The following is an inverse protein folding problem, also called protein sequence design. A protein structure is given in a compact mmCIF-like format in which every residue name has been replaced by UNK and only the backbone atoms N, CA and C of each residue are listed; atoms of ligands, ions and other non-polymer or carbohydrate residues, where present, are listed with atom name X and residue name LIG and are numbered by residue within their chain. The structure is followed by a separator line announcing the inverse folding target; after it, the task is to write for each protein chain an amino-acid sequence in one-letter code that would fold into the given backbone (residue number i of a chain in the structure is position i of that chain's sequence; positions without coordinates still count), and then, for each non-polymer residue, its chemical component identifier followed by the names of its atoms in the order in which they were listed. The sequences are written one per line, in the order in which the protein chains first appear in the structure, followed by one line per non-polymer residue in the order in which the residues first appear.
data_IF_840788911338
#
_entry.id   IF_840788911338
#
_cell.length_a   1.000
_cell.length_b   1.000
_cell.length_c   1.000
_cell.angle_alpha   90.00
_cell.angle_beta   90.00
_cell.angle_gamma   90.00
#
_symmetry.space_group_name_H-M   'P 1'
#
loop_
_entity.id
_entity.type
_entity.pdbx_description
1 polymer ?
#
# COMPACT_ATOMS: atom_id res chain seq x y z
N UNK A 1 -34.84 35.73 9.95
CA UNK A 1 -34.22 35.69 8.87
C UNK A 1 -32.30 35.59 9.02
N UNK A 2 -31.71 35.01 8.40
CA UNK A 2 -29.76 34.58 8.86
C UNK A 2 -29.61 34.88 7.72
N UNK A 3 -28.25 35.39 7.32
CA UNK A 3 -27.22 35.72 6.15
C UNK A 3 -26.35 35.08 6.32
N UNK A 4 -25.57 34.26 5.25
CA UNK A 4 -23.93 33.38 5.20
C UNK A 4 -24.03 33.93 3.99
N UNK A 5 -22.07 34.66 4.55
CA UNK A 5 -21.66 35.21 3.32
C UNK A 5 -20.66 34.10 3.32
N UNK A 6 -19.78 33.53 2.38
CA UNK A 6 -18.89 32.52 2.11
C UNK A 6 -17.83 33.50 1.14
N UNK A 7 -16.72 34.06 1.40
CA UNK A 7 -15.90 35.12 1.41
C UNK A 7 -14.29 34.35 1.32
N UNK A 8 -13.70 34.30 -0.12
CA UNK A 8 -12.19 33.65 -0.15
C UNK A 8 -11.25 35.11 0.75
N UNK A 9 -10.44 33.95 1.51
CA UNK A 9 -9.40 34.51 2.41
C UNK A 9 -8.58 35.80 1.57
N UNK A 10 -8.14 35.39 1.04
CA UNK A 10 -7.69 36.53 -0.57
C UNK A 10 -8.19 37.97 -0.56
N UNK A 11 -9.71 38.05 -0.83
CA UNK A 11 -9.99 39.47 -0.76
C UNK A 11 -10.34 40.49 0.10
N UNK A 12 -10.22 39.60 1.45
CA UNK A 12 -10.68 40.11 2.82
C UNK A 12 -9.42 40.76 3.46
N UNK A 13 -8.39 40.56 3.08
CA UNK A 13 -7.06 41.31 3.09
C UNK A 13 -6.34 42.26 1.70
N UNK A 14 -7.01 42.11 0.39
CA UNK A 14 -6.53 42.79 -0.28
C UNK A 14 -7.87 44.08 -0.77
N UNK A 15 -6.93 45.55 0.13
CA UNK A 15 -7.45 46.75 -0.41
C UNK A 15 -7.41 47.10 -1.69
N UNK A 16 -8.20 46.63 -2.60
CA UNK A 16 -8.51 46.85 -3.84
C UNK A 16 -10.37 46.96 -4.31
N UNK A 17 -10.30 48.21 -5.21
CA UNK A 17 -11.63 47.64 -5.81
C UNK A 17 -11.89 46.67 -6.56
N UNK A 18 -12.95 45.88 -6.25
CA UNK A 18 -12.97 44.56 -6.96
C UNK A 18 -14.61 43.97 -7.08
N UNK A 19 -14.93 43.92 -7.98
CA UNK A 19 -16.45 43.05 -8.24
C UNK A 19 -16.47 41.62 -7.78
N UNK A 20 -17.60 41.13 -6.55
CA UNK A 20 -17.53 39.58 -6.47
C UNK A 20 -18.47 39.13 -7.51
N UNK A 21 -18.14 37.98 -8.04
CA UNK A 21 -18.94 37.16 -8.67
C UNK A 21 -18.91 35.90 -7.71
N UNK A 22 -20.43 35.17 -7.97
CA UNK A 22 -21.28 34.29 -7.20
C UNK A 22 -22.09 33.72 -7.48
N UNK A 23 -22.81 32.92 -6.36
CA UNK A 23 -24.14 32.25 -6.65
C UNK A 23 -24.76 32.47 -5.21
N UNK A 24 -26.18 32.78 -5.13
CA UNK A 24 -27.33 33.27 -4.51
C UNK A 24 -28.13 31.92 -4.19
N UNK A 25 -28.15 31.10 -3.33
CA UNK A 25 -29.30 30.44 -2.65
C UNK A 25 -29.65 30.98 -1.35
N UNK A 26 -30.98 30.55 -1.20
CA UNK A 26 -31.89 30.69 -0.70
C UNK A 26 -32.82 29.76 -0.31
N UNK A 27 -32.13 29.03 1.19
CA UNK A 27 -32.84 28.13 1.73
C UNK A 27 -34.01 27.88 2.36
N UNK A 28 -34.85 26.47 2.48
CA UNK A 28 -36.59 26.46 2.57
C UNK A 28 -36.64 27.08 4.65
N UNK A 29 -35.45 27.02 5.27
CA UNK A 29 -35.36 27.81 6.55
C UNK A 29 -35.12 29.54 6.55
N UNK A 30 -35.79 29.95 5.36
CA UNK A 30 -35.47 31.49 5.46
C UNK A 30 -33.28 32.02 5.83
N UNK A 31 -32.89 31.18 5.33
CA UNK A 31 -31.39 31.51 5.14
C UNK A 31 -30.88 31.81 4.05
N UNK A 32 -30.60 33.04 3.98
CA UNK A 32 -29.43 33.44 2.64
C UNK A 32 -28.13 32.95 2.30
N UNK A 33 -27.81 32.50 1.31
CA UNK A 33 -26.38 32.36 1.34
C UNK A 33 -25.64 32.86 0.32
N UNK A 34 -24.37 33.54 -0.02
CA UNK A 34 -24.00 33.85 -0.62
C UNK A 34 -22.66 33.28 -0.56
N UNK A 35 -22.24 32.76 -1.69
CA UNK A 35 -20.99 32.06 -2.36
C UNK A 35 -20.57 32.76 -2.80
N UNK A 36 -19.13 33.56 -2.64
CA UNK A 36 -18.41 34.57 -3.42
C UNK A 36 -17.16 33.83 -3.99
N UNK A 37 -16.98 33.28 -5.20
CA UNK A 37 -15.88 32.11 -5.81
C UNK A 37 -14.81 33.01 -6.42
N UNK A 38 -15.09 34.38 -6.99
CA UNK A 38 -13.82 35.06 -7.80
C UNK A 38 -14.28 36.98 -7.86
N UNK A 39 -12.94 37.55 -8.05
CA UNK A 39 -13.26 38.84 -8.02
C UNK A 39 -12.20 39.24 -8.68
N UNK A 40 -13.00 39.41 -10.48
CA UNK A 40 -12.09 40.37 -11.33
C UNK A 40 -13.00 39.02 -13.05
N UNK A 41 -13.28 40.47 -13.72
CA UNK A 41 -14.28 39.60 -15.03
C UNK A 41 -13.45 39.17 -15.82
N UNK A 42 -12.26 38.40 -15.92
CA UNK A 42 -11.82 37.49 -16.88
C UNK A 42 -12.13 36.14 -16.80
N UNK A 43 -13.03 36.13 -18.04
CA UNK A 43 -13.72 35.14 -19.09
C UNK A 43 -13.95 33.46 -18.41
N UNK A 44 -15.20 33.53 -18.03
CA UNK A 44 -15.59 32.18 -18.26
C UNK A 44 -17.24 31.80 -18.77
N UNK A 45 -17.20 32.03 -19.74
CA UNK A 45 -18.86 31.44 -20.35
C UNK A 45 -18.54 30.12 -20.96
N UNK A 46 -17.96 29.36 -19.87
CA UNK A 46 -18.11 27.75 -20.80
C UNK A 46 -18.04 27.10 -19.38
N UNK A 47 -19.28 26.71 -19.39
CA UNK A 47 -19.55 25.06 -18.60
C UNK A 47 -20.54 25.22 -16.88
N UNK A 48 -21.91 25.45 -17.61
CA UNK A 48 -22.74 24.44 -16.95
C UNK A 48 -23.26 25.72 -15.09
N UNK A 49 -22.80 26.19 -14.42
CA UNK A 49 -23.21 27.21 -13.60
C UNK A 49 -23.12 28.09 -14.17
N UNK A 50 -24.18 29.47 -14.31
CA UNK A 50 -24.23 30.60 -14.45
C UNK A 50 -23.76 31.95 -13.42
N UNK A 51 -22.47 31.72 -13.31
CA UNK A 51 -22.22 33.12 -11.98
C UNK A 51 -22.55 34.23 -12.36
N UNK A 52 -23.43 34.91 -11.14
CA UNK A 52 -23.76 36.03 -11.04
C UNK A 52 -23.08 37.47 -10.30
N UNK A 53 -23.18 38.43 -11.03
CA UNK A 53 -23.16 39.26 -10.44
C UNK A 53 -23.36 39.61 -8.81
N UNK A 54 -22.75 39.42 -7.35
CA UNK A 54 -22.87 39.98 -6.19
C UNK A 54 -23.05 41.25 -5.82
N UNK A 55 -22.06 41.59 -5.91
CA UNK A 55 -21.37 42.81 -5.77
C UNK A 55 -20.21 43.32 -5.73
N UNK A 56 -19.55 44.26 -4.61
CA UNK A 56 -18.40 44.42 -4.90
C UNK A 56 -17.99 44.99 -3.60
N UNK A 57 -16.34 45.24 -3.31
CA UNK A 57 -15.16 45.81 -2.76
C UNK A 57 -14.95 47.14 -3.03
N UNK A 58 -15.51 48.30 -2.03
CA UNK A 58 -15.32 49.91 -2.75
C UNK A 58 -14.40 50.37 -1.53
N UNK A 59 -13.75 51.44 -1.35
CA UNK A 59 -12.76 52.57 -1.06
C UNK A 59 -13.82 53.43 -0.52
N UNK A 60 -14.10 53.90 0.58
CA UNK A 60 -14.77 54.71 1.96
C UNK A 60 -14.71 55.87 1.05
N UNK A 61 -13.11 56.08 0.47
CA UNK A 61 -12.79 57.92 0.40
C UNK A 61 -13.35 58.18 -1.07
N UNK A 62 -13.39 57.53 -1.73
CA UNK A 62 -13.94 57.76 -3.16
C UNK A 62 -15.54 57.54 -3.42
N UNK A 63 -15.91 57.87 -2.10
CA UNK A 63 -17.59 57.17 -2.35
C UNK A 63 -18.33 58.82 -2.36
N UNK A 64 -19.22 59.51 -2.87
CA UNK A 64 -19.70 60.45 -2.60
C UNK A 64 -21.49 60.56 -2.20
N UNK A 65 -22.09 58.87 -2.28
CA UNK A 65 -23.19 58.62 -2.27
C UNK A 65 -23.53 57.49 -2.28
N UNK A 66 -24.95 56.90 -0.80
CA UNK A 66 -25.20 55.65 -0.51
C UNK A 66 -26.22 55.22 -1.67
N UNK A 67 -26.01 55.97 -2.63
CA UNK A 67 -27.07 56.28 -3.75
C UNK A 67 -26.73 55.06 -4.83
N UNK A 68 -25.30 55.05 -4.67
CA UNK A 68 -24.91 53.70 -6.02
C UNK A 68 -24.94 52.51 -5.76
N UNK A 69 -24.92 52.26 -4.44
CA UNK A 69 -25.14 50.87 -4.05
C UNK A 69 -26.56 50.24 -4.46
N UNK A 70 -27.95 51.36 -4.63
CA UNK A 70 -28.94 50.74 -5.16
C UNK A 70 -29.28 51.00 -6.49
N UNK A 71 -28.61 51.75 -7.13
CA UNK A 71 -28.51 52.25 -8.46
C UNK A 71 -27.99 50.69 -9.12
N UNK A 72 -27.28 49.88 -8.91
CA UNK A 72 -26.38 48.51 -9.79
C UNK A 72 -27.14 47.57 -9.21
N UNK A 73 -28.11 47.35 -8.42
CA UNK A 73 -28.65 46.17 -8.09
C UNK A 73 -27.61 45.04 -7.36
N UNK A 74 -26.86 45.66 -6.72
CA UNK A 74 -25.60 45.41 -5.52
C UNK A 74 -26.38 44.30 -4.86
N UNK A 75 -26.42 42.63 -4.38
CA UNK A 75 -26.59 42.38 -3.22
C UNK A 75 -25.56 41.98 -2.28
N UNK A 76 -24.75 42.94 -2.46
CA UNK A 76 -23.72 42.50 -1.12
C UNK A 76 -22.58 44.05 -1.40
N UNK A 77 -22.31 45.09 -0.39
CA UNK A 77 -21.08 46.33 -0.47
C UNK A 77 -20.40 45.56 0.57
N UNK A 78 -19.35 45.54 -0.01
CA UNK A 78 -18.21 46.00 1.24
C UNK A 78 -17.01 47.19 1.09
N UNK A 79 -17.06 47.71 2.29
CA UNK A 79 -15.65 49.23 2.18
C UNK A 79 -14.76 49.04 2.69
N UNK A 80 -13.67 49.80 2.51
CA UNK A 80 -12.56 49.37 2.91
C UNK A 80 -11.92 51.00 3.33
N UNK A 81 -11.24 51.48 4.12
CA UNK A 81 -10.96 52.75 4.12
C UNK A 81 -9.26 52.64 4.14
N UNK A 82 -8.62 53.23 4.04
CA UNK A 82 -6.96 53.57 3.63
C UNK A 82 -6.35 53.46 5.08
N UNK A 83 -7.07 54.35 6.12
CA UNK A 83 -6.64 54.09 7.47
C UNK A 83 -6.54 52.71 8.38
N UNK A 84 -7.82 52.46 8.07
CA UNK A 84 -8.05 51.20 8.69
C UNK A 84 -7.87 49.87 8.28
N UNK A 85 -7.27 48.66 9.00
CA UNK A 85 -7.05 47.10 8.16
C UNK A 85 -8.43 46.75 8.02
N UNK A 86 -9.47 47.03 8.30
CA UNK A 86 -10.98 46.05 8.36
C UNK A 86 -11.67 47.05 7.36
N UNK A 87 -12.10 45.57 6.71
CA UNK A 87 -13.33 45.65 5.70
C UNK A 87 -14.30 45.74 6.55
N UNK A 88 -15.27 46.76 6.62
CA UNK A 88 -16.35 47.16 6.70
C UNK A 88 -17.77 46.40 5.75
N UNK A 89 -18.42 45.76 6.17
CA UNK A 89 -20.05 45.17 5.22
C UNK A 89 -20.87 46.33 5.56
N UNK A 90 -20.98 47.18 4.18
CA UNK A 90 -21.96 48.64 4.13
C UNK A 90 -23.36 48.14 3.82
N UNK A 91 -23.63 47.54 3.00
CA UNK A 91 -24.62 47.03 2.25
C UNK A 91 -25.38 45.46 2.15
N UNK A 92 -26.54 45.10 2.62
CA UNK A 92 -26.84 44.03 2.06
C UNK A 92 -28.08 44.04 1.39
N UNK A 93 -28.16 43.86 -0.21
CA UNK A 93 -29.79 44.05 -1.03
C UNK A 93 -31.05 43.42 -0.14
N UNK A 94 -30.70 42.56 0.82
CA UNK A 94 -32.34 41.93 1.48
C UNK A 94 -32.00 42.34 2.84
N UNK A 95 -33.04 43.35 2.94
CA UNK A 95 -33.76 43.75 4.16
C UNK A 95 -35.03 43.13 4.87
N UNK A 96 -34.66 41.96 5.58
CA UNK A 96 -35.34 41.35 6.33
C UNK A 96 -36.15 41.96 7.51
N UNK A 97 -37.21 42.06 8.12
CA UNK A 97 -38.22 42.83 9.16
C UNK A 97 -37.73 42.40 10.22
N UNK A 98 -37.18 41.32 10.06
CA UNK A 98 -36.54 40.38 11.39
C UNK A 98 -34.95 39.51 11.04
N UNK A 99 -33.78 40.47 11.45
CA UNK A 99 -33.02 40.24 10.95
C UNK A 99 -32.34 39.63 12.56
N UNK A 100 -31.75 38.02 11.90
CA UNK A 100 -31.48 37.27 13.33
C UNK A 100 -29.93 37.27 13.61
N UNK A 101 -29.14 36.98 12.23
CA UNK A 101 -27.67 36.71 12.83
C UNK A 101 -27.51 36.90 11.36
N UNK A 102 -26.37 37.76 10.81
CA UNK A 102 -24.78 37.85 9.88
C UNK A 102 -23.66 36.85 10.37
N UNK A 103 -23.49 36.18 9.31
CA UNK A 103 -22.09 34.93 9.41
C UNK A 103 -21.29 35.21 8.40
N UNK A 104 -20.24 35.76 8.41
CA UNK A 104 -19.15 35.70 7.77
C UNK A 104 -18.37 34.60 7.75
N UNK A 105 -18.17 33.76 6.47
CA UNK A 105 -17.20 32.76 6.49
C UNK A 105 -15.77 32.80 5.77
N UNK A 106 -14.90 32.86 6.15
CA UNK A 106 -13.65 33.27 5.27
C UNK A 106 -13.14 31.73 4.70
N UNK A 107 -13.12 31.59 3.39
CA UNK A 107 -12.49 30.24 3.18
C UNK A 107 -11.01 30.23 2.28
N UNK A 108 -9.72 29.69 2.68
CA UNK A 108 -8.98 29.60 2.05
C UNK A 108 -8.95 28.55 0.57
N UNK A 109 -8.72 29.23 -1.08
CA UNK A 109 -9.34 28.35 -2.23
C UNK A 109 -8.36 26.88 -2.10
N UNK A 110 -7.01 27.20 -1.42
CA UNK A 110 -6.35 26.14 -2.35
C UNK A 110 -6.41 25.26 -0.73
N UNK A 111 -6.93 25.46 0.54
CA UNK A 111 -7.03 24.21 1.15
C UNK A 111 -8.83 23.89 1.20
N UNK A 112 -9.38 24.50 0.35
CA UNK A 112 -10.81 24.12 0.19
C UNK A 112 -10.60 22.93 -1.01
N UNK A 113 -9.65 23.17 -2.39
CA UNK A 113 -9.61 22.61 -3.53
C UNK A 113 -8.95 21.07 -2.79
N UNK A 114 -7.91 21.13 -1.77
CA UNK A 114 -7.07 19.83 -1.43
C UNK A 114 -8.37 19.17 -0.62
N UNK A 115 -9.22 19.87 -0.12
CA UNK A 115 -10.29 18.80 0.73
C UNK A 115 -11.04 18.24 -0.37
N UNK A 116 -11.64 18.97 -1.28
CA UNK A 116 -12.29 18.17 -2.49
C UNK A 116 -11.35 17.27 -3.26
N UNK A 117 -10.60 17.67 -3.73
CA UNK A 117 -9.80 16.60 -3.88
C UNK A 117 -9.85 14.99 -3.20
N UNK A 118 -9.29 15.17 -2.27
CA UNK A 118 -9.37 13.59 -0.77
C UNK A 118 -10.62 13.25 -0.70
N UNK A 119 -11.54 14.84 -0.74
CA UNK A 119 -13.40 13.85 -0.38
C UNK A 119 -13.62 13.30 -1.38
N UNK A 120 -13.62 13.84 -2.92
CA UNK A 120 -13.94 12.87 -4.05
C UNK A 120 -13.66 11.50 -4.08
N UNK A 121 -12.32 11.18 -3.95
CA UNK A 121 -11.55 9.95 -3.55
C UNK A 121 -12.33 8.97 -2.81
N UNK A 122 -12.84 9.47 -1.56
CA UNK A 122 -13.79 9.10 -0.39
C UNK A 122 -15.55 8.70 -1.28
N UNK A 123 -16.05 10.01 -2.10
CA UNK A 123 -17.42 9.97 -2.32
C UNK A 123 -17.88 9.37 -2.99
N UNK A 124 -17.15 8.63 -3.74
CA UNK A 124 -17.66 7.31 -4.26
C UNK A 124 -18.24 6.11 -3.77
N UNK A 125 -18.21 5.96 -2.80
CA UNK A 125 -18.05 5.27 -1.51
C UNK A 125 -19.66 5.33 -0.35
N UNK A 126 -19.76 6.76 -0.45
CA UNK A 126 -20.79 7.72 0.50
C UNK A 126 -22.02 7.44 -0.38
N UNK A 127 -22.27 7.87 -1.89
CA UNK A 127 -23.23 7.46 -2.91
C UNK A 127 -24.15 6.69 -3.05
N UNK A 128 -23.97 5.55 -2.02
CA UNK A 128 -25.16 4.39 -2.01
C UNK A 128 -25.61 3.79 -1.01
N UNK A 129 -25.02 4.87 0.24
CA UNK A 129 -25.90 4.63 1.24
C UNK A 129 -25.42 6.03 2.60
N UNK A 130 -26.77 6.93 2.06
CA UNK A 130 -27.20 7.76 3.23
C UNK A 130 -28.31 8.74 2.73
N UNK A 131 -29.61 8.61 2.21
CA UNK A 131 -30.51 9.85 1.86
C UNK A 131 -30.58 10.40 3.45
N UNK A 132 -29.77 10.97 3.79
CA UNK A 132 -29.71 12.43 4.95
C UNK A 132 -28.91 13.84 4.38
N UNK A 133 -29.97 14.47 4.11
CA UNK A 133 -29.48 16.32 4.24
C UNK A 133 -28.92 16.63 2.65
N UNK A 134 -29.79 16.94 1.63
CA UNK A 134 -29.97 18.23 0.73
C UNK A 134 -29.21 19.23 1.97
N UNK A 135 -28.86 20.49 1.64
CA UNK A 135 -28.08 21.25 2.10
C UNK A 135 -26.97 21.39 3.01
N UNK A 136 -25.73 20.77 2.61
CA UNK A 136 -24.67 20.91 3.53
C UNK A 136 -24.48 22.18 2.17
N UNK A 137 -23.83 23.57 2.73
CA UNK A 137 -23.32 24.41 2.43
C UNK A 137 -22.42 24.73 1.54
N UNK A 138 -21.46 23.76 2.33
CA UNK A 138 -19.89 23.27 2.02
C UNK A 138 -19.64 22.83 0.52
N UNK A 139 -20.21 21.56 0.29
CA UNK A 139 -20.85 20.83 -0.63
C UNK A 139 -20.94 21.47 -1.91
N UNK A 140 -21.87 22.59 -2.06
CA UNK A 140 -22.32 23.55 -2.45
C UNK A 140 -21.25 24.38 -3.14
N UNK A 141 -20.25 25.01 -1.98
CA UNK A 141 -18.99 25.95 -2.34
C UNK A 141 -18.36 25.28 -2.64
N UNK A 142 -17.99 24.07 -2.32
CA UNK A 142 -16.78 23.21 -2.93
C UNK A 142 -17.13 22.75 -4.37
N UNK A 143 -18.47 22.52 -4.82
CA UNK A 143 -19.01 22.12 -6.70
C UNK A 143 -18.44 23.59 -7.32
N UNK A 144 -18.43 24.88 -6.79
CA UNK A 144 -18.58 25.95 -7.64
C UNK A 144 -17.23 26.11 -7.19
N UNK A 145 -15.97 26.19 -6.60
CA UNK A 145 -14.59 26.47 -6.67
C UNK A 145 -13.93 25.24 -7.64
N UNK A 146 -14.23 23.98 -8.27
CA UNK A 146 -14.06 23.14 -8.86
C UNK A 146 -13.33 24.00 -10.03
N UNK A 147 -11.87 23.58 -10.34
CA UNK A 147 -11.21 24.12 -11.80
C UNK A 147 -11.18 23.14 -12.73
N UNK A 148 -11.99 23.66 -13.83
CA UNK A 148 -12.76 22.96 -14.62
C UNK A 148 -11.25 22.36 -15.60
N UNK A 149 -11.56 20.66 -15.94
CA UNK A 149 -10.35 19.71 -16.22
C UNK A 149 -9.41 20.17 -17.33
N UNK A 150 -7.89 20.83 -16.71
CA UNK A 150 -7.23 20.99 -18.13
C UNK A 150 -7.18 20.31 -19.59
N UNK A 151 -7.23 20.54 -20.31
CA UNK A 151 -7.19 19.88 -21.79
C UNK A 151 -5.81 18.97 -21.60
N UNK A 152 -5.07 18.99 -21.19
CA UNK A 152 -4.13 17.89 -20.81
C UNK A 152 -3.65 16.81 -20.04
N UNK A 153 -5.51 16.95 -18.96
CA UNK A 153 -5.58 15.68 -18.17
C UNK A 153 -6.46 15.40 -19.19
N UNK A 154 -7.66 15.52 -19.95
CA UNK A 154 -8.46 14.62 -20.97
C UNK A 154 -7.33 13.24 -21.96
N UNK A 155 -5.89 13.50 -22.16
CA UNK A 155 -5.13 13.03 -23.16
C UNK A 155 -4.92 11.65 -22.72
N UNK A 156 -4.80 12.38 -20.86
CA UNK A 156 -4.47 10.69 -19.78
C UNK A 156 -5.89 10.15 -19.72
N UNK A 157 -6.87 10.89 -19.74
CA UNK A 157 -8.23 9.96 -19.56
C UNK A 157 -8.52 9.63 -21.11
N UNK A 158 -8.11 9.57 -21.97
CA UNK A 158 -8.55 8.94 -23.35
C UNK A 158 -7.27 7.78 -23.44
N UNK A 159 -6.32 7.95 -22.76
CA UNK A 159 -6.17 6.62 -22.88
C UNK A 159 -6.34 5.76 -21.67
N UNK A 160 -6.87 5.87 -20.47
CA UNK A 160 -7.05 5.08 -19.82
C UNK A 160 -8.51 4.60 -20.20
N UNK A 161 -9.15 5.86 -20.52
CA UNK A 161 -11.00 4.84 -21.45
C UNK A 161 -10.56 3.67 -22.14
N UNK A 162 -9.93 3.74 -23.11
CA UNK A 162 -9.11 3.02 -24.06
C UNK A 162 -8.63 1.48 -23.33
N UNK A 163 -8.03 1.70 -22.25
CA UNK A 163 -7.48 0.75 -21.38
C UNK A 163 -8.28 0.26 -20.32
N UNK A 164 -9.66 0.52 -20.21
CA UNK A 164 -10.75 -0.02 -19.31
C UNK A 164 -10.86 -1.49 -19.32
N UNK A 165 -10.88 -2.05 -20.58
CA UNK A 165 -11.04 -3.49 -21.15
C UNK A 165 -10.01 -4.22 -20.73
N UNK A 166 -8.84 -3.73 -20.90
CA UNK A 166 -7.69 -4.05 -20.45
C UNK A 166 -7.22 -3.73 -18.98
N UNK A 167 -8.28 -3.18 -18.10
CA UNK A 167 -7.97 -3.18 -16.86
C UNK A 167 -8.86 -4.32 -16.17
N UNK A 168 -9.97 -4.66 -16.97
CA UNK A 168 -10.83 -5.83 -16.56
C UNK A 168 -10.70 -7.04 -16.60
N UNK A 169 -10.05 -6.99 -17.81
CA UNK A 169 -9.10 -8.29 -18.00
C UNK A 169 -8.22 -8.83 -17.35
N UNK A 170 -7.15 -7.73 -16.72
CA UNK A 170 -6.15 -8.14 -15.85
C UNK A 170 -6.69 -8.25 -14.34
N UNK A 171 -7.79 -7.71 -14.25
CA UNK A 171 -8.44 -8.33 -13.12
C UNK A 171 -9.07 -9.69 -12.85
N UNK A 172 -9.34 -9.81 -13.85
CA UNK A 172 -9.59 -11.69 -13.65
C UNK A 172 -9.39 -12.27 -12.62
N UNK A 173 -7.93 -12.77 -12.68
CA UNK A 173 -7.12 -13.58 -11.94
C UNK A 173 -7.03 -13.26 -10.71
N UNK A 174 -7.33 -11.44 -10.39
CA UNK A 174 -7.16 -11.26 -8.86
C UNK A 174 -8.58 -11.36 -8.29
N UNK A 175 -9.75 -11.43 -9.28
CA UNK A 175 -11.24 -11.72 -8.91
C UNK A 175 -11.43 -13.18 -8.16
N UNK A 176 -10.66 -14.59 -9.61
CA UNK A 176 -10.66 -15.90 -9.09
C UNK A 176 -9.53 -15.73 -7.86
N UNK A 177 -8.72 -14.92 -7.24
CA UNK A 177 -8.09 -15.41 -6.36
C UNK A 177 -8.74 -15.07 -4.82
N UNK A 178 -9.96 -13.91 -5.15
CA UNK A 178 -10.51 -13.40 -3.72
C UNK A 178 -11.48 -14.62 -3.52
N UNK A 179 -12.01 -14.77 -4.71
CA UNK A 179 -13.33 -16.19 -4.61
C UNK A 179 -12.28 -17.70 -3.70
N UNK A 180 -10.93 -17.67 -4.36
CA UNK A 180 -10.35 -18.93 -3.75
C UNK A 180 -10.01 -18.46 -2.27
N UNK A 181 -9.81 -17.44 -1.51
CA UNK A 181 -9.45 -17.17 -0.61
C UNK A 181 -11.03 -16.56 0.25
N UNK A 182 -11.78 -16.48 0.13
CA UNK A 182 -13.61 -16.70 0.41
C UNK A 182 -13.63 -17.97 1.12
N UNK A 183 -13.04 -18.97 0.44
CA UNK A 183 -13.69 -20.16 1.47
C UNK A 183 -12.66 -19.97 2.80
N UNK A 184 -14.03 -20.57 3.77
CA UNK A 184 -13.38 -20.96 5.04
C UNK A 184 -11.99 -21.59 5.47
N UNK A 185 -11.98 -22.85 5.14
CA UNK A 185 -10.52 -23.56 4.96
C UNK A 185 -9.45 -22.59 4.55
N UNK A 186 -9.55 -22.86 3.09
CA UNK A 186 -8.62 -21.98 2.35
C UNK A 186 -7.94 -20.56 2.98
N UNK A 187 -9.15 -19.94 3.87
CA UNK A 187 -9.04 -18.32 4.62
C UNK A 187 -7.96 -19.04 5.69
N UNK A 188 -8.46 -19.94 6.86
CA UNK A 188 -7.64 -20.22 8.09
C UNK A 188 -6.28 -21.08 7.83
N UNK A 189 -5.55 -21.59 6.33
CA UNK A 189 -4.17 -21.65 6.02
C UNK A 189 -4.11 -20.71 5.71
N UNK A 190 -4.38 -19.48 5.13
CA UNK A 190 -3.72 -18.67 4.19
C UNK A 190 -3.14 -17.56 5.06
N UNK A 191 -4.29 -17.04 5.78
CA UNK A 191 -3.78 -16.11 7.04
C UNK A 191 -2.75 -16.27 7.63
N UNK A 192 -2.05 -16.76 7.68
CA UNK A 192 -0.42 -17.01 7.92
C UNK A 192 0.41 -17.21 7.03
N UNK A 193 -0.39 -17.02 6.17
CA UNK A 193 1.14 -16.57 4.65
C UNK A 193 1.41 -15.11 4.29
N UNK A 194 2.59 -15.04 3.52
CA UNK A 194 3.00 -13.99 3.40
C UNK A 194 2.26 -12.92 2.34
N UNK A 195 1.74 -13.84 1.45
CA UNK A 195 0.72 -14.04 0.57
C UNK A 195 -0.64 -13.32 0.70
N UNK A 196 -1.24 -13.74 1.79
CA UNK A 196 -2.47 -13.45 2.24
C UNK A 196 -2.50 -11.92 2.78
N UNK A 197 -1.43 -11.36 3.53
CA UNK A 197 -0.82 -10.03 3.85
C UNK A 197 -0.35 -9.20 2.86
N UNK A 198 -0.04 -9.80 1.93
CA UNK A 198 0.18 -8.81 0.76
C UNK A 198 -0.79 -8.87 0.09
N UNK A 199 -1.91 -9.31 -0.51
CA UNK A 199 -2.78 -9.63 -0.87
C UNK A 199 -4.07 -8.61 -0.10
N UNK A 200 -3.85 -8.51 1.32
CA UNK A 200 -4.65 -7.75 1.98
C UNK A 200 -4.36 -6.34 1.78
N UNK A 201 -2.89 -6.29 1.90
CA UNK A 201 -2.14 -4.69 1.34
C UNK A 201 -2.58 -4.18 0.08
N UNK A 202 -2.90 -4.84 -0.79
CA UNK A 202 -2.88 -4.59 -2.52
C UNK A 202 -4.31 -4.17 -2.36
N UNK A 203 -5.28 -4.71 -1.78
CA UNK A 203 -6.35 -4.63 -1.97
C UNK A 203 -7.01 -2.88 -1.52
N UNK A 204 -6.31 -2.89 -0.32
CA UNK A 204 -6.32 -1.41 0.08
C UNK A 204 -5.53 -0.32 -0.90
N UNK A 205 -4.75 -0.60 -1.64
CA UNK A 205 -3.62 0.27 -2.27
C UNK A 205 -4.35 0.77 -3.77
N UNK A 206 -5.08 -0.98 -3.82
CA UNK A 206 -5.85 -0.17 -5.27
C UNK A 206 -7.36 0.81 -4.99
N UNK A 207 -8.08 0.20 -3.67
CA UNK A 207 -8.95 1.11 -3.38
C UNK A 207 -8.53 3.05 -3.17
N UNK A 208 -7.47 3.02 -3.02
CA UNK A 208 -6.71 4.59 -2.97
C UNK A 208 -6.71 4.90 -4.71
N UNK A 209 -6.61 3.98 -5.50
CA UNK A 209 -6.31 4.58 -6.68
C UNK A 209 -4.76 5.13 -7.17
N UNK A 210 -4.34 5.84 -6.31
CA UNK A 210 -3.07 6.65 -6.56
C UNK A 210 -1.63 5.88 -6.66
N UNK A 211 -1.75 4.76 -6.86
CA UNK A 211 -0.60 4.17 -7.29
C UNK A 211 -0.79 2.97 -8.30
N UNK A 212 -2.02 2.93 -9.11
CA UNK A 212 -2.37 2.23 -9.95
C UNK A 212 -1.26 1.77 -11.02
N UNK A 213 -0.60 2.68 -11.32
CA UNK A 213 0.59 3.18 -12.18
C UNK A 213 1.87 1.96 -12.10
N UNK A 214 1.68 1.90 -10.72
CA UNK A 214 2.84 1.12 -9.93
C UNK A 214 2.75 -0.46 -9.97
N UNK A 215 1.29 -0.50 -9.51
CA UNK A 215 0.40 -1.59 -10.12
C UNK A 215 0.25 -2.52 -11.58
N UNK A 216 0.07 -1.81 -12.29
CA UNK A 216 0.48 -2.30 -13.99
C UNK A 216 1.91 -2.30 -14.23
N UNK A 217 2.84 -1.19 -13.76
CA UNK A 217 4.59 -1.99 -13.93
C UNK A 217 4.29 -3.73 -13.46
N UNK A 218 3.92 -3.55 -11.97
CA UNK A 218 3.91 -4.95 -10.92
C UNK A 218 3.74 -6.19 -11.87
N UNK A 219 2.41 -5.91 -12.71
CA UNK A 219 1.78 -7.49 -13.42
C UNK A 219 2.38 -7.51 -14.59
N UNK A 220 2.77 -6.24 -15.28
CA UNK A 220 3.76 -6.37 -16.48
C UNK A 220 5.42 -7.33 -16.20
N UNK A 221 5.79 -7.00 -15.30
CA UNK A 221 6.81 -7.20 -14.90
C UNK A 221 6.85 -8.86 -14.24
N UNK A 222 5.48 -8.93 -13.59
CA UNK A 222 4.98 -10.44 -13.47
C UNK A 222 4.93 -11.40 -14.54
N UNK A 223 3.89 -10.75 -15.58
CA UNK A 223 3.77 -11.66 -16.99
C UNK A 223 5.22 -11.46 -17.61
N UNK A 224 5.94 -10.74 -17.67
CA UNK A 224 7.52 -11.02 -18.25
C UNK A 224 7.95 -11.92 -17.81
N UNK A 225 7.92 -12.17 -16.16
CA UNK A 225 8.66 -13.03 -15.53
C UNK A 225 8.59 -14.56 -16.15
N UNK A 226 6.41 -14.68 -15.88
CA UNK A 226 5.79 -15.72 -16.34
C UNK A 226 6.55 -16.40 -17.71
N UNK A 227 6.17 -15.36 -18.54
CA UNK A 227 6.80 -16.15 -20.09
C UNK A 227 8.07 -16.09 -20.00
N UNK A 228 9.44 -15.68 -19.22
CA UNK A 228 10.15 -16.02 -19.10
C UNK A 228 10.91 -17.39 -18.76
N UNK A 229 9.93 -17.71 -17.62
CA UNK A 229 9.86 -19.23 -17.12
C UNK A 229 9.23 -19.93 -17.79
N UNK A 230 8.65 -19.86 -18.45
CA UNK A 230 7.47 -21.00 -19.65
C UNK A 230 8.32 -20.73 -20.52
N UNK A 231 8.91 -19.95 -21.14
CA UNK A 231 9.99 -19.74 -22.29
C UNK A 231 11.52 -20.39 -22.25
N UNK A 232 11.51 -20.09 -21.34
CA UNK A 232 13.36 -20.22 -21.30
C UNK A 232 13.86 -21.94 -20.15
N UNK A 233 12.76 -21.89 -19.64
CA UNK A 233 12.82 -23.28 -18.85
C UNK A 233 11.51 -24.17 -18.92
N UNK A 234 11.78 -25.30 -20.44
CA UNK A 234 10.82 -26.21 -20.38
C UNK A 234 10.49 -27.24 -19.21
N UNK A 235 11.48 -27.25 -18.48
CA UNK A 235 10.96 -27.96 -17.53
C UNK A 235 11.53 -27.18 -16.13
N UNK A 236 11.50 -26.35 -15.06
CA UNK A 236 12.29 -25.95 -14.39
C UNK A 236 12.74 -26.24 -13.06
N UNK A 237 11.36 -27.42 -12.93
CA UNK A 237 12.09 -28.40 -11.67
C UNK A 237 13.52 -29.31 -11.96
N UNK A 238 13.57 -29.71 -13.47
CA UNK A 238 14.45 -30.20 -13.75
C UNK A 238 16.03 -29.51 -13.83
N UNK A 239 16.08 -28.73 -14.02
CA UNK A 239 17.35 -27.64 -13.78
C UNK A 239 17.82 -28.29 -12.14
N UNK A 240 17.03 -27.61 -11.23
CA UNK A 240 17.44 -27.72 -9.80
C UNK A 240 17.46 -29.19 -9.48
N UNK A 241 16.95 -30.48 -10.23
CA UNK A 241 17.10 -31.57 -9.82
C UNK A 241 18.24 -31.71 -10.53
N UNK A 242 18.80 -31.61 -11.57
CA UNK A 242 19.80 -32.02 -11.46
C UNK A 242 21.18 -31.49 -11.11
N UNK A 243 20.84 -29.91 -10.73
CA UNK A 243 21.90 -29.36 -9.71
C UNK A 243 22.12 -30.25 -8.45
N UNK A 244 21.16 -30.14 -7.81
CA UNK A 244 21.22 -31.30 -6.91
C UNK A 244 21.62 -32.62 -6.86
N UNK A 245 21.61 -33.39 -7.87
CA UNK A 245 22.27 -34.73 -8.15
C UNK A 245 23.44 -34.28 -8.21
N UNK A 246 24.03 -33.61 -9.08
CA UNK A 246 25.35 -33.42 -9.19
C UNK A 246 26.02 -33.14 -7.67
N UNK A 247 25.21 -31.83 -6.37
CA UNK A 247 25.90 -31.72 -5.23
C UNK A 247 26.22 -33.10 -4.93
N UNK A 248 24.76 -34.06 -4.92
CA UNK A 248 24.77 -35.09 -3.88
C UNK A 248 26.31 -36.70 -4.62
N UNK A 249 26.75 -36.00 -5.86
CA UNK A 249 27.63 -37.17 -6.69
C UNK A 249 28.74 -36.54 -5.74
N UNK A 250 29.34 -34.85 -5.60
CA UNK A 250 30.05 -34.23 -5.42
C UNK A 250 30.30 -34.51 -3.92
N UNK A 251 29.45 -34.80 -2.77
CA UNK A 251 29.36 -34.65 -1.75
C UNK A 251 30.05 -36.82 -1.56
N UNK A 252 29.16 -37.32 -2.46
CA UNK A 252 29.85 -39.04 -2.31
C UNK A 252 31.27 -38.87 -2.43
N UNK A 253 31.46 -38.20 -3.42
CA UNK A 253 33.12 -38.28 -3.94
C UNK A 253 34.18 -37.48 -2.87
N UNK A 254 34.07 -36.83 -2.38
CA UNK A 254 34.60 -36.09 -1.07
C UNK A 254 34.14 -37.01 0.01
N UNK A 255 33.50 -37.73 0.50
CA UNK A 255 33.16 -39.08 1.27
C UNK A 255 33.94 -39.85 0.99
N UNK A 256 33.98 -40.09 -0.36
CA UNK A 256 35.23 -41.73 -1.15
C UNK A 256 36.54 -41.30 -0.84
N UNK A 257 37.04 -39.90 -0.97
CA UNK A 257 38.12 -39.44 -0.35
C UNK A 257 38.52 -39.94 0.83
N UNK A 258 37.31 -39.67 1.55
CA UNK A 258 37.36 -39.75 2.89
C UNK A 258 38.14 -41.04 3.50
N UNK A 259 37.29 -42.07 3.00
CA UNK A 259 37.45 -43.64 3.08
C UNK A 259 38.88 -43.83 2.62
N UNK A 260 39.64 -44.39 3.69
CA UNK A 260 41.14 -44.56 4.30
C UNK A 260 41.89 -43.77 3.99
N UNK A 261 41.42 -42.42 4.75
CA UNK A 261 42.55 -41.59 5.20
C UNK A 261 43.86 -40.84 4.20
N UNK A 262 43.14 -39.68 2.90
CA UNK A 262 43.84 -38.97 2.68
C UNK A 262 43.85 -37.77 2.55
N UNK A 263 43.25 -36.78 3.77
CA UNK A 263 42.94 -35.51 4.02
C UNK A 263 44.24 -35.05 5.35
N UNK A 264 45.03 -36.28 5.76
CA UNK A 264 45.74 -35.82 6.74
C UNK A 264 44.27 -35.48 8.37
N UNK A 265 43.43 -35.89 8.02
CA UNK A 265 42.78 -36.01 9.29
C UNK A 265 43.39 -37.69 10.18
N UNK A 266 44.03 -37.63 11.17
CA UNK A 266 44.50 -38.43 11.79
C UNK A 266 43.63 -39.08 13.20
N UNK A 267 42.25 -39.39 12.81
CA UNK A 267 41.08 -40.07 13.45
C UNK A 267 41.79 -41.62 13.51
N UNK A 268 41.26 -42.11 15.02
CA UNK A 268 41.06 -43.72 14.62
C UNK A 268 40.14 -44.13 14.24
N UNK A 269 40.73 -45.38 13.28
CA UNK A 269 39.46 -46.33 12.23
C UNK A 269 38.40 -46.01 12.47
N UNK A 270 37.87 -46.76 13.65
CA UNK A 270 36.77 -46.96 14.38
C UNK A 270 35.48 -46.01 14.62
N UNK A 271 36.49 -44.49 14.83
CA UNK A 271 36.06 -43.12 14.91
C UNK A 271 35.35 -42.42 13.16
N UNK A 272 36.74 -42.58 12.43
CA UNK A 272 36.32 -42.36 10.82
C UNK A 272 35.89 -43.14 10.10
N UNK A 273 34.89 -44.52 10.69
CA UNK A 273 33.77 -45.40 9.56
C UNK A 273 32.74 -45.02 10.77
N UNK A 274 32.75 -44.44 11.82
CA UNK A 274 31.45 -44.42 11.93
C UNK A 274 31.08 -42.66 11.49
N UNK A 275 31.79 -41.51 11.56
CA UNK A 275 31.58 -40.23 11.11
C UNK A 275 30.89 -40.91 9.21
N UNK A 276 32.37 -41.70 8.80
CA UNK A 276 31.72 -41.72 7.34
C UNK A 276 30.23 -42.55 7.07
N UNK A 277 29.78 -43.52 7.89
CA UNK A 277 28.73 -44.17 8.06
C UNK A 277 27.66 -42.91 8.33
N UNK A 278 27.77 -42.22 9.29
CA UNK A 278 27.15 -41.21 9.32
C UNK A 278 26.84 -39.81 8.07
N UNK A 279 27.53 -39.66 7.52
CA UNK A 279 27.36 -38.81 6.55
C UNK A 279 26.79 -39.28 5.40
N UNK A 280 27.50 -40.54 5.06
CA UNK A 280 26.64 -41.31 4.01
C UNK A 280 25.35 -41.59 4.31
N UNK A 281 24.32 -42.16 5.33
CA UNK A 281 23.49 -42.22 5.56
C UNK A 281 22.75 -40.68 5.76
N UNK A 282 23.49 -39.59 5.91
CA UNK A 282 22.64 -38.62 5.65
C UNK A 282 22.31 -37.89 4.15
N UNK A 283 23.39 -38.15 3.90
CA UNK A 283 23.67 -37.58 2.10
C UNK A 283 21.98 -38.50 1.25
N UNK A 284 22.38 -39.89 1.92
CA UNK A 284 21.12 -40.99 1.44
C UNK A 284 19.75 -40.60 2.11
N UNK A 285 19.93 -40.30 2.85
CA UNK A 285 18.57 -39.90 3.25
C UNK A 285 18.11 -38.58 2.54
N UNK A 286 19.08 -37.48 2.56
CA UNK A 286 18.76 -36.16 1.61
C UNK A 286 18.66 -36.77 0.02
N UNK A 287 19.31 -37.43 -0.26
CA UNK A 287 18.73 -37.69 -1.96
C UNK A 287 17.18 -38.34 -2.19
N UNK A 288 17.09 -39.40 -0.66
CA UNK A 288 15.84 -40.10 -1.05
C UNK A 288 14.70 -38.87 -0.65
N UNK A 289 14.97 -38.23 -0.38
CA UNK A 289 14.01 -36.47 0.08
C UNK A 289 13.59 -35.85 -1.16
N UNK A 290 15.25 -35.37 -1.63
CA UNK A 290 14.97 -35.32 -2.90
C UNK A 290 13.97 -35.42 -4.34
N UNK A 291 14.13 -36.97 -4.36
CA UNK A 291 13.75 -37.62 -5.20
C UNK A 291 11.99 -37.52 -4.71
N UNK A 292 11.69 -37.80 -3.38
CA UNK A 292 10.71 -37.32 -3.16
C UNK A 292 9.60 -36.24 -3.45
N UNK A 293 10.46 -35.02 -3.65
CA UNK A 293 9.60 -33.88 -3.46
C UNK A 293 9.84 -33.12 -4.75
N UNK A 294 10.82 -34.24 -5.76
CA UNK A 294 10.73 -33.63 -7.07
C UNK A 294 9.98 -33.16 -7.85
N UNK A 295 8.37 -34.05 -7.71
CA UNK A 295 7.33 -33.45 -8.11
C UNK A 295 6.54 -32.63 -7.38
N UNK A 296 6.34 -32.08 -6.18
CA UNK A 296 6.26 -31.30 -6.20
C UNK A 296 6.87 -29.93 -6.09
N UNK A 297 8.29 -30.34 -5.90
CA UNK A 297 9.02 -28.74 -6.42
C UNK A 297 8.67 -28.53 -7.58
N UNK A 298 8.04 -29.27 -8.81
CA UNK A 298 7.88 -29.01 -10.16
C UNK A 298 6.38 -28.25 -10.76
N UNK A 299 5.55 -28.95 -9.62
CA UNK A 299 4.38 -28.05 -9.07
C UNK A 299 4.56 -26.99 -8.47
N UNK A 300 5.18 -26.91 -7.31
CA UNK A 300 5.16 -25.26 -6.68
C UNK A 300 5.91 -24.15 -7.90
N UNK A 301 6.70 -24.64 -8.69
CA UNK A 301 7.43 -23.99 -9.88
C UNK A 301 6.42 -23.44 -10.88
N UNK A 302 5.63 -24.17 -11.28
CA UNK A 302 4.41 -23.89 -12.11
C UNK A 302 3.52 -23.26 -11.45
N UNK A 303 3.16 -23.47 -10.51
CA UNK A 303 2.44 -22.28 -9.49
C UNK A 303 2.79 -21.17 -9.41
N UNK A 304 3.96 -20.72 -9.31
CA UNK A 304 4.70 -19.85 -8.96
C UNK A 304 4.91 -19.03 -10.06
N UNK A 305 4.91 -19.90 -11.26
CA UNK A 305 5.15 -19.26 -12.88
C UNK A 305 2.99 -18.74 -13.07
N UNK A 306 2.21 -19.52 -12.61
CA UNK A 306 0.38 -19.33 -12.87
C UNK A 306 0.31 -17.72 -11.99
N UNK A 307 0.91 -17.79 -10.99
CA UNK A 307 1.02 -16.70 -10.17
C UNK A 307 1.21 -15.58 -10.51
N UNK A 308 1.95 -15.21 -11.53
CA UNK A 308 3.10 -13.94 -12.58
C UNK A 308 1.78 -13.80 -13.29
N UNK A 309 0.44 -13.95 -13.46
CA UNK A 309 -0.59 -13.26 -14.07
C UNK A 309 -1.05 -12.10 -12.82
N UNK A 310 -0.98 -12.52 -11.72
CA UNK A 310 -1.51 -11.30 -10.81
C UNK A 310 -0.36 -10.39 -10.36
N UNK A 311 0.84 -10.73 -10.23
CA UNK A 311 2.12 -9.70 -10.49
C UNK A 311 3.54 -10.61 -10.04
N UNK A 312 4.19 -9.46 -9.75
CA UNK A 312 5.92 -9.72 -9.64
C UNK A 312 5.77 -10.16 -8.15
N UNK A 313 5.08 -9.16 -7.80
CA UNK A 313 4.94 -8.93 -5.70
C UNK A 313 4.91 -10.15 -5.35
N UNK A 314 3.36 -10.61 -5.72
CA UNK A 314 2.77 -12.21 -5.73
C UNK A 314 3.56 -13.50 -5.89
N UNK A 315 4.46 -13.38 -7.06
CA UNK A 315 5.65 -14.39 -7.15
C UNK A 315 6.75 -14.41 -5.74
N UNK A 316 7.14 -12.96 -5.86
CA UNK A 316 8.39 -12.67 -4.96
C UNK A 316 7.58 -12.95 -3.53
N UNK A 317 6.23 -13.31 -2.83
CA UNK A 317 5.36 -13.86 -1.71
C UNK A 317 5.49 -15.16 -1.80
N UNK A 318 5.25 -15.77 -2.63
CA UNK A 318 5.17 -17.09 -3.03
C UNK A 318 6.89 -17.76 -2.69
N UNK A 319 7.86 -17.22 -3.10
CA UNK A 319 8.71 -17.47 -3.46
C UNK A 319 9.40 -17.56 -1.30
N UNK A 320 9.38 -16.08 -1.05
CA UNK A 320 9.26 -16.12 0.39
C UNK A 320 8.75 -17.30 1.08
N UNK A 321 7.46 -17.62 0.96
CA UNK A 321 7.02 -19.21 1.95
C UNK A 321 7.49 -20.08 1.16
N UNK A 322 8.03 -20.12 0.22
CA UNK A 322 8.44 -21.47 -0.15
C UNK A 322 9.92 -21.36 0.72
N UNK A 323 11.20 -20.45 0.84
CA UNK A 323 12.12 -20.13 1.62
C UNK A 323 12.15 -20.45 2.94
N UNK A 324 10.90 -19.84 3.52
CA UNK A 324 10.42 -20.52 4.54
C UNK A 324 10.18 -21.85 5.27
N UNK A 325 9.72 -22.62 4.31
CA UNK A 325 9.32 -23.95 3.95
C UNK A 325 10.89 -24.81 4.00
N UNK A 326 11.74 -24.68 3.20
CA UNK A 326 13.36 -25.01 2.96
C UNK A 326 13.91 -24.72 4.10
N UNK A 327 13.57 -23.39 4.91
CA UNK A 327 14.43 -23.00 6.20
C UNK A 327 13.87 -24.04 7.37
N UNK A 328 13.13 -24.43 6.98
CA UNK A 328 12.42 -25.31 7.98
C UNK A 328 13.24 -26.91 8.12
N UNK A 329 13.16 -27.13 7.08
CA UNK A 329 14.19 -28.57 6.91
C UNK A 329 15.64 -28.08 6.86
N UNK A 330 16.34 -27.16 6.69
CA UNK A 330 17.31 -26.60 7.54
C UNK A 330 17.75 -26.83 8.57
N UNK A 331 16.67 -25.93 9.25
CA UNK A 331 16.64 -26.15 10.38
C UNK A 331 16.59 -27.57 11.16
N UNK A 332 16.03 -28.43 10.91
CA UNK A 332 16.25 -30.00 10.95
C UNK A 332 17.00 -30.46 11.44
N UNK A 333 18.52 -30.11 9.88
CA UNK A 333 19.40 -30.48 9.81
C UNK A 333 20.47 -29.59 10.91
N UNK A 334 20.14 -28.58 10.84
CA UNK A 334 20.91 -28.19 12.57
C UNK A 334 21.04 -28.50 13.88
N UNK A 335 19.90 -28.91 13.76
CA UNK A 335 19.35 -29.61 15.21
C UNK A 335 20.34 -31.13 15.18
N UNK A 336 20.00 -31.61 13.76
CA UNK A 336 20.97 -32.81 14.13
C UNK A 336 22.01 -32.70 13.94
N UNK A 337 23.21 -32.01 13.57
CA UNK A 337 24.39 -31.42 13.39
C UNK A 337 24.63 -31.02 14.63
N UNK A 338 23.72 -30.47 15.54
CA UNK A 338 23.89 -30.12 17.07
C UNK A 338 24.11 -31.09 17.44
N UNK A 339 23.39 -32.23 17.57
CA UNK A 339 22.98 -33.52 18.62
C UNK A 339 24.87 -34.58 17.97
N UNK A 340 25.20 -34.53 16.94
CA UNK A 340 26.14 -35.10 16.64
C UNK A 340 27.83 -33.73 17.00
N UNK A 341 27.75 -33.33 17.36
CA UNK A 341 28.41 -32.03 17.91
C UNK A 341 28.62 -32.25 19.66
N UNK A 342 27.38 -32.77 20.12
CA UNK A 342 27.65 -32.65 21.44
C UNK A 342 28.00 -34.12 21.63
N UNK A 343 27.59 -35.29 20.32
CA UNK A 343 28.37 -36.83 20.72
C UNK A 343 29.88 -36.37 20.77
N UNK A 344 30.44 -35.59 19.46
CA UNK A 344 31.81 -35.67 19.32
C UNK A 344 32.14 -35.23 20.71
N UNK A 345 32.51 -34.13 20.74
CA UNK A 345 32.55 -33.42 22.75
C UNK A 345 32.74 -34.38 23.45
N UNK A 346 31.48 -35.14 23.55
CA UNK A 346 31.56 -35.94 25.16
C UNK A 346 32.41 -37.10 24.67
N UNK A 347 32.58 -37.59 23.52
CA UNK A 347 33.28 -38.42 23.32
C UNK A 347 34.91 -37.95 23.68
N UNK A 348 35.29 -37.15 22.65
CA UNK A 348 36.74 -36.51 22.85
C UNK A 348 37.24 -36.11 24.43
N UNK A 349 36.00 -35.89 25.64
CA UNK A 349 36.55 -35.28 26.46
C UNK A 349 36.38 -36.81 27.53
N UNK A 350 35.59 -38.25 27.37
CA UNK A 350 35.80 -39.10 27.86
C UNK A 350 37.75 -39.54 26.98
N UNK A 351 37.51 -39.99 25.82
CA UNK A 351 38.96 -39.68 25.60
C UNK A 351 40.05 -39.40 25.92
N UNK A 352 39.58 -37.68 26.33
CA UNK A 352 40.80 -36.70 27.15
C UNK A 352 41.26 -37.01 28.19
N UNK A 353 40.17 -38.07 29.50
CA UNK A 353 40.32 -38.34 30.70
C UNK A 353 40.93 -39.60 31.05
N UNK A 354 40.53 -40.35 29.52
CA UNK A 354 41.52 -41.58 29.62
C UNK A 354 42.81 -41.43 29.05
N UNK A 355 43.45 -40.50 28.39
CA UNK A 355 44.81 -40.20 28.39
C UNK A 355 45.46 -39.22 29.38
N UNK A 356 44.87 -38.66 30.06
CA UNK A 356 45.35 -38.40 30.94
C UNK A 356 45.03 -39.12 32.37
N UNK A 357 44.83 -40.22 32.09
CA UNK A 357 44.68 -41.40 33.45
C UNK A 357 43.93 -40.99 34.38
N UNK A 358 43.09 -39.88 34.09
CA UNK A 358 42.42 -39.95 35.52
C UNK A 358 41.44 -40.84 35.47
N UNK A 359 41.12 -41.67 35.31
CA UNK A 359 39.85 -42.67 35.68
C UNK A 359 38.89 -42.26 36.89
N UNK A 360 37.71 -42.46 36.44
CA UNK A 360 37.00 -42.30 37.64
C UNK A 360 36.92 -43.19 38.39
N UNK A 361 37.30 -43.65 39.61
CA UNK A 361 37.20 -44.86 40.19
C UNK A 361 36.11 -44.80 41.27
N UNK A 362 35.46 -45.64 40.42
CA UNK A 362 33.98 -46.00 41.20
C UNK A 362 34.16 -46.66 42.72
N UNK A 363 35.25 -46.98 43.03
CA UNK A 363 35.98 -47.50 44.39
C UNK A 363 35.97 -46.66 45.43
N UNK A 364 36.62 -45.43 44.53
CA UNK A 364 37.03 -44.59 45.84
C UNK A 364 36.00 -43.68 46.56
N UNK A 365 34.97 -43.23 45.83
CA UNK A 365 33.45 -42.73 46.37
C UNK A 365 33.35 -43.93 47.42
N UNK A 366 33.26 -45.14 47.51
CA UNK A 366 32.84 -46.57 48.44
C UNK A 366 33.90 -45.99 49.42
N UNK A 367 35.06 -46.18 49.18
CA UNK A 367 36.14 -45.82 50.23
C UNK A 367 35.95 -44.38 51.20
N UNK A 368 35.34 -43.38 50.92
CA UNK A 368 35.39 -41.94 51.36
C UNK A 368 33.89 -42.10 51.87
N UNK A 369 32.95 -43.02 51.70
CA UNK A 369 31.17 -43.41 52.41
C UNK A 369 31.16 -44.08 53.85
N UNK A 370 32.16 -44.59 54.22
CA UNK A 370 32.16 -45.13 55.50
C UNK A 370 33.55 -44.66 55.96
N UNK A 371 33.15 -43.40 57.09
CA UNK A 371 33.24 -42.89 58.49
C UNK A 371 32.92 -41.64 58.83
#
# INVERSE_FOLDING_TARGET
MSIKIFLPTEYFYQKRACNLYGQLHISEDNVVVYYVVDAESKKFDFGTHKMRFLGSILCSDSYADSNYCRSNDMSLCFTYTNESPNIALMFTGITPDNLNQIKLILYEKQTLSSLVVKEQNTLSHWTRENHVNDECDFYMLAQLVQPNPDPLHKAKDLWFYSNQSIYMLANIPMQLFQYIVANTFVNSIITHTVIYKHYKEWQTIDATCSRLTNIMIDRALGIILMLILFTFVSHPGDFLIQISHIIIQQLYSLLKVLEGSPIGLKLNIHLNNFFLDCFKYHIELWSTFLDLIEPIVRQVFLAIGAFGCLGFTYQIALLADLISIVGLHAHCFYVYTKVLNNVEVKGLTVLWQVVRGNRYNILRKLKHTTI
#
